data_IF_242708401009
#
_entry.id   IF_242708401009
#
_cell.length_a   1.000
_cell.length_b   1.000
_cell.length_c   1.000
_cell.angle_alpha   90.00
_cell.angle_beta   90.00
_cell.angle_gamma   90.00
#
_symmetry.space_group_name_H-M   'P 1'
#
loop_
_entity.id
_entity.type
_entity.pdbx_description
1 polymer ?
#
# COMPACT_ATOMS: atom_id res chain seq x y z
N UNK A 1 2.33 62.21 -30.09
CA UNK A 1 3.99 61.64 -30.79
C UNK A 1 2.93 60.78 -31.02
N UNK A 2 2.35 60.21 -32.66
CA UNK A 2 2.02 58.87 -32.61
C UNK A 2 3.19 57.77 -33.02
N UNK A 3 3.74 56.85 -33.14
CA UNK A 3 4.49 55.81 -33.08
C UNK A 3 3.71 54.99 -33.93
N UNK A 4 4.46 55.30 -35.58
CA UNK A 4 3.96 54.43 -36.64
C UNK A 4 4.67 53.38 -36.27
N UNK A 5 4.02 52.15 -35.64
CA UNK A 5 4.54 50.91 -36.26
C UNK A 5 4.49 50.90 -37.93
N UNK A 6 6.36 50.60 -38.00
CA UNK A 6 6.61 50.18 -39.20
C UNK A 6 5.74 49.33 -39.93
N UNK A 7 5.88 49.24 -41.31
CA UNK A 7 4.73 48.51 -41.85
C UNK A 7 5.55 46.84 -41.96
N UNK A 8 6.40 46.53 -42.10
CA UNK A 8 7.59 45.55 -41.96
C UNK A 8 6.48 44.41 -40.91
N UNK A 9 6.48 45.17 -40.05
CA UNK A 9 5.94 44.57 -38.11
C UNK A 9 4.61 44.14 -38.34
N UNK A 10 3.38 45.16 -39.32
CA UNK A 10 2.09 45.06 -38.99
C UNK A 10 1.98 43.61 -40.64
N UNK A 11 2.71 42.94 -41.17
CA UNK A 11 3.11 42.05 -42.40
C UNK A 11 3.44 40.46 -41.48
N UNK A 12 4.24 40.56 -40.40
CA UNK A 12 4.79 39.44 -40.29
C UNK A 12 3.92 38.76 -38.74
N UNK A 13 3.40 39.89 -37.95
CA UNK A 13 2.63 39.23 -36.97
C UNK A 13 1.43 38.20 -37.30
N UNK A 14 0.76 38.51 -38.49
CA UNK A 14 -0.29 37.84 -38.94
C UNK A 14 0.40 36.44 -39.70
N UNK A 15 1.63 36.49 -40.01
CA UNK A 15 2.41 35.03 -40.71
C UNK A 15 2.72 34.60 -39.60
N UNK A 16 3.08 35.08 -38.48
CA UNK A 16 3.47 34.65 -37.43
C UNK A 16 2.40 34.18 -36.69
N UNK A 17 1.28 34.49 -36.45
CA UNK A 17 -0.40 33.79 -36.00
C UNK A 17 -0.55 32.97 -36.82
N UNK A 18 -0.52 32.74 -38.30
CA UNK A 18 -1.00 31.90 -39.11
C UNK A 18 0.24 30.25 -38.92
N UNK A 19 1.58 30.79 -38.62
CA UNK A 19 2.47 29.60 -38.30
C UNK A 19 2.23 29.32 -37.09
N UNK A 20 2.12 29.86 -36.15
CA UNK A 20 1.75 29.47 -34.76
C UNK A 20 0.11 28.45 -34.65
N UNK A 21 -0.51 28.76 -35.68
CA UNK A 21 -2.16 28.01 -35.81
C UNK A 21 -1.90 26.86 -36.48
N UNK A 22 -0.88 26.77 -37.40
CA UNK A 22 -0.27 25.28 -38.14
C UNK A 22 0.63 24.21 -37.66
N UNK A 23 1.30 25.20 -36.64
CA UNK A 23 1.88 24.01 -35.20
C UNK A 23 0.97 23.64 -34.16
N UNK A 24 0.23 24.47 -33.53
CA UNK A 24 -1.03 23.71 -33.12
C UNK A 24 -2.24 22.82 -33.87
N UNK A 25 -2.01 23.09 -35.37
CA UNK A 25 -3.11 21.95 -35.91
C UNK A 25 -2.09 20.72 -35.99
N UNK A 26 -1.02 20.66 -36.13
CA UNK A 26 0.09 19.39 -36.35
C UNK A 26 0.13 18.83 -34.85
N UNK A 27 -0.07 19.41 -33.58
CA UNK A 27 0.15 18.56 -32.36
C UNK A 27 -0.94 18.04 -32.48
N UNK A 28 -2.33 18.97 -32.90
CA UNK A 28 -4.12 17.95 -32.19
C UNK A 28 -3.99 16.78 -32.81
N UNK A 29 -3.49 16.49 -34.04
CA UNK A 29 -3.69 15.29 -35.36
C UNK A 29 -2.23 14.20 -34.88
N UNK A 30 -1.98 13.88 -34.08
CA UNK A 30 -1.14 13.05 -33.51
C UNK A 30 -1.35 12.29 -32.16
N UNK A 31 -2.40 12.20 -31.75
CA UNK A 31 -2.86 11.20 -30.75
C UNK A 31 -3.75 9.66 -31.59
N UNK A 32 -2.89 8.76 -31.80
CA UNK A 32 -4.22 7.55 -31.88
C UNK A 32 -5.10 7.37 -31.53
N UNK A 33 -6.67 7.09 -31.55
CA UNK A 33 -6.98 6.39 -30.38
C UNK A 33 -7.07 5.37 -29.65
N UNK A 34 -6.64 5.29 -28.43
CA UNK A 34 -6.31 4.07 -27.61
C UNK A 34 -7.04 2.85 -28.22
N UNK A 35 -6.09 2.19 -28.41
CA UNK A 35 -7.15 1.25 -28.97
C UNK A 35 -8.20 0.64 -27.83
N UNK A 36 -9.27 0.66 -28.11
CA UNK A 36 -10.42 0.15 -26.85
C UNK A 36 -9.96 -1.20 -26.53
N UNK A 37 -9.85 -1.42 -25.64
CA UNK A 37 -8.46 -2.37 -24.68
C UNK A 37 -10.19 -3.62 -24.81
N UNK A 38 -9.72 -4.47 -25.38
CA UNK A 38 -10.72 -5.77 -25.80
C UNK A 38 -10.72 -6.15 -24.56
N UNK A 39 -11.77 -6.62 -24.39
CA UNK A 39 -12.04 -6.89 -22.65
C UNK A 39 -11.01 -8.36 -22.14
N UNK A 40 -10.32 -7.85 -21.27
CA UNK A 40 -9.76 -9.09 -20.67
C UNK A 40 -10.13 -10.56 -20.86
N UNK A 41 -10.10 -11.49 -21.52
CA UNK A 41 -10.36 -12.82 -21.23
C UNK A 41 -10.75 -13.40 -19.72
N UNK A 42 -12.32 -13.53 -19.69
CA UNK A 42 -12.69 -13.94 -18.66
C UNK A 42 -11.83 -14.88 -17.34
N UNK A 43 -11.08 -14.46 -16.44
CA UNK A 43 -10.52 -14.93 -15.93
C UNK A 43 -10.92 -16.60 -15.25
N UNK A 44 -9.91 -17.46 -15.58
CA UNK A 44 -10.50 -18.65 -15.22
C UNK A 44 -10.93 -19.38 -13.96
N UNK A 45 -12.42 -19.92 -13.66
CA UNK A 45 -12.99 -19.96 -12.94
C UNK A 45 -11.99 -20.44 -11.70
N UNK A 46 -11.66 -19.58 -10.22
CA UNK A 46 -11.08 -20.21 -9.09
C UNK A 46 -10.98 -22.04 -8.52
N UNK A 47 -11.78 -22.37 -9.06
CA UNK A 47 -12.00 -23.70 -8.70
C UNK A 47 -12.67 -24.22 -9.56
N UNK A 48 -12.36 -25.74 -9.92
CA UNK A 48 -12.89 -26.76 -10.85
C UNK A 48 -14.29 -26.83 -10.68
N UNK A 49 -15.49 -27.01 -11.38
CA UNK A 49 -16.48 -27.48 -11.30
C UNK A 49 -17.09 -28.04 -10.20
N UNK A 50 -18.07 -28.21 -9.43
CA UNK A 50 -18.56 -29.18 -8.49
C UNK A 50 -18.99 -30.23 -8.99
N UNK A 51 -17.86 -31.80 -8.92
CA UNK A 51 -18.86 -32.77 -9.20
C UNK A 51 -19.97 -33.08 -8.10
N UNK A 52 -21.10 -32.84 -8.68
CA UNK A 52 -21.66 -33.18 -7.78
C UNK A 52 -22.26 -34.75 -7.32
N UNK A 53 -21.75 -35.29 -8.34
CA UNK A 53 -21.87 -37.15 -8.01
C UNK A 53 -20.74 -37.40 -7.00
N UNK A 54 -19.42 -36.70 -6.42
CA UNK A 54 -18.55 -37.20 -5.78
C UNK A 54 -19.54 -37.40 -4.02
N UNK A 55 -19.22 -38.23 -3.50
CA UNK A 55 -19.22 -38.47 -2.21
C UNK A 55 -18.55 -37.18 -1.25
N UNK A 56 -19.19 -37.08 -0.12
CA UNK A 56 -19.23 -36.02 0.61
C UNK A 56 -17.89 -35.52 0.92
N UNK A 57 -17.22 -34.67 0.89
CA UNK A 57 -15.86 -35.07 0.93
C UNK A 57 -15.64 -35.60 2.92
N UNK A 58 -14.57 -36.47 2.65
CA UNK A 58 -14.18 -36.37 3.89
C UNK A 58 -12.92 -35.43 4.75
N UNK A 59 -12.93 -35.63 5.68
CA UNK A 59 -12.17 -35.06 6.42
C UNK A 59 -10.75 -34.58 5.89
N UNK A 60 -10.75 -33.41 5.23
CA UNK A 60 -9.20 -33.35 4.79
C UNK A 60 -8.30 -32.89 5.55
N UNK A 61 -7.38 -33.97 5.02
CA UNK A 61 -6.21 -34.31 5.50
C UNK A 61 -4.89 -33.49 4.67
N UNK A 62 -4.09 -33.78 5.98
CA UNK A 62 -2.99 -32.81 5.76
C UNK A 62 -2.21 -32.73 6.97
N UNK A 63 -0.92 -32.44 6.42
CA UNK A 63 0.14 -32.98 7.81
C UNK A 63 0.69 -31.41 8.57
N UNK A 64 0.90 -30.40 7.69
CA UNK A 64 0.96 -29.22 8.40
C UNK A 64 0.68 -28.18 7.64
N UNK A 65 0.79 -27.12 8.28
CA UNK A 65 0.47 -25.12 8.00
C UNK A 65 1.68 -24.87 7.66
N UNK A 66 1.57 -24.07 6.20
CA UNK A 66 2.74 -23.10 5.54
C UNK A 66 1.72 -21.93 6.64
N UNK A 67 2.41 -20.83 6.73
CA UNK A 67 2.68 -19.17 7.32
C UNK A 67 3.18 -19.00 5.97
N UNK A 68 2.88 -17.98 5.30
CA UNK A 68 3.64 -17.16 4.32
C UNK A 68 3.72 -16.17 4.53
N UNK A 69 4.79 -15.48 4.47
CA UNK A 69 4.55 -14.03 4.70
C UNK A 69 5.76 -13.53 3.96
N UNK A 70 5.29 -12.02 3.27
CA UNK A 70 6.03 -11.30 2.16
C UNK A 70 6.65 -10.42 2.47
N UNK A 71 7.40 -9.99 1.81
CA UNK A 71 8.57 -8.88 2.16
C UNK A 71 7.77 -7.90 0.99
N UNK A 72 6.69 -6.68 1.46
CA UNK A 72 6.45 -5.89 0.20
C UNK A 72 7.10 -5.15 -0.58
N UNK A 73 9.04 -4.73 -0.42
CA UNK A 73 9.37 -3.81 -1.49
C UNK A 73 9.13 -5.35 -2.55
N UNK A 74 9.63 -6.56 -2.19
CA UNK A 74 9.63 -7.65 -3.20
C UNK A 74 8.71 -7.54 -3.39
N UNK A 75 7.24 -8.11 -3.22
CA UNK A 75 6.11 -7.82 -3.98
C UNK A 75 5.65 -6.36 -4.92
N UNK A 76 5.94 -5.29 -4.30
CA UNK A 76 6.04 -4.45 -5.16
C UNK A 76 7.10 -4.09 -6.33
N UNK A 77 7.69 -5.04 -6.34
CA UNK A 77 8.99 -4.96 -7.69
C UNK A 77 8.28 -5.80 -8.86
N UNK A 78 7.09 -6.39 -8.35
CA UNK A 78 6.22 -6.97 -9.81
C UNK A 78 5.83 -6.40 -10.42
N UNK A 79 5.71 -6.61 -12.02
CA UNK A 79 4.88 -5.22 -13.10
C UNK A 79 3.71 -5.83 -13.02
N UNK A 80 3.12 -7.04 -12.13
CA UNK A 80 1.61 -6.63 -11.94
C UNK A 80 1.16 -5.75 -10.43
N UNK A 81 2.46 -5.17 -9.82
CA UNK A 81 1.80 -4.74 -8.77
C UNK A 81 1.59 -3.19 -8.66
N UNK A 82 0.35 -2.84 -8.60
CA UNK A 82 -0.41 -1.36 -9.42
C UNK A 82 -1.39 -0.96 -8.39
N UNK A 83 -1.09 -1.25 -6.69
CA UNK A 83 -1.72 -1.04 -5.53
C UNK A 83 -0.62 0.53 -5.07
N UNK A 84 -1.47 1.52 -4.81
CA UNK A 84 -0.64 2.58 -4.24
C UNK A 84 -0.09 2.32 -3.04
N UNK A 85 -0.25 1.50 -2.69
CA UNK A 85 0.33 1.07 -1.02
C UNK A 85 1.85 0.69 -1.47
N UNK A 86 2.69 0.26 -2.79
CA UNK A 86 3.98 0.37 -3.41
C UNK A 86 4.37 1.72 -3.48
N UNK A 87 3.95 2.67 -3.10
CA UNK A 87 4.73 3.93 -3.26
C UNK A 87 5.38 4.16 -1.68
N UNK A 88 4.96 3.32 -0.59
CA UNK A 88 5.27 3.44 0.49
C UNK A 88 5.14 1.86 0.87
N UNK A 89 5.64 0.76 0.83
CA UNK A 89 5.66 -0.57 1.38
C UNK A 89 6.30 -0.17 2.88
N UNK A 90 5.91 -0.79 3.78
CA UNK A 90 6.05 -1.04 5.02
C UNK A 90 7.39 -1.63 4.84
N UNK A 91 8.15 -1.70 5.85
CA UNK A 91 9.35 -1.96 6.05
C UNK A 91 9.37 -3.46 7.22
N UNK A 92 7.97 -3.97 7.15
CA UNK A 92 8.04 -5.42 7.77
C UNK A 92 6.98 -6.35 7.04
N UNK A 93 7.07 -7.47 7.36
CA UNK A 93 6.77 -8.78 6.84
C UNK A 93 5.21 -8.70 6.76
N UNK A 94 4.45 -8.91 5.75
CA UNK A 94 3.06 -8.69 5.81
C UNK A 94 2.51 -10.50 5.39
N UNK A 95 1.21 -10.41 5.69
CA UNK A 95 0.76 -11.74 5.95
C UNK A 95 0.44 -12.47 3.80
N UNK A 96 1.07 -13.48 4.01
CA UNK A 96 0.91 -13.85 2.04
C UNK A 96 -0.45 -14.76 2.23
N UNK A 97 -0.15 -15.58 3.62
CA UNK A 97 -1.35 -16.78 3.83
C UNK A 97 -0.64 -18.19 5.04
N UNK A 98 -1.95 -18.69 5.01
CA UNK A 98 -2.03 -19.79 5.95
C UNK A 98 -2.60 -21.08 5.14
N UNK A 99 -1.41 -21.61 4.99
CA UNK A 99 -2.01 -22.97 3.87
C UNK A 99 -1.51 -24.22 4.62
N UNK A 100 -3.07 -25.25 4.43
CA UNK A 100 -2.43 -26.50 4.65
C UNK A 100 -1.82 -27.27 3.48
N UNK A 101 -0.93 -27.86 4.07
CA UNK A 101 -0.07 -28.71 3.03
C UNK A 101 0.01 -29.69 3.83
N UNK A 102 -0.27 -30.81 2.37
CA UNK A 102 0.05 -32.41 2.50
C UNK A 102 1.28 -32.40 1.79
N UNK A 103 1.90 -33.51 2.26
CA UNK A 103 3.35 -33.72 2.28
C UNK A 103 3.16 -35.07 1.45
N UNK A 104 2.28 -35.95 1.39
CA UNK A 104 2.19 -37.21 0.90
C UNK A 104 1.53 -37.11 -0.33
N UNK A 105 0.65 -36.75 -0.59
CA UNK A 105 -0.17 -36.10 -1.95
C UNK A 105 0.06 -35.33 -2.68
N UNK A 106 0.34 -35.60 -4.17
CA UNK A 106 0.73 -35.01 -5.02
C UNK A 106 -0.28 -33.62 -5.58
N UNK A 107 -1.27 -33.42 -4.78
CA UNK A 107 -2.06 -32.42 -5.04
C UNK A 107 -2.09 -31.82 -3.86
N UNK A 108 -2.14 -30.47 -3.58
CA UNK A 108 -3.07 -29.81 -2.10
C UNK A 108 -4.09 -29.58 -2.26
N UNK A 109 -4.84 -29.79 -1.08
CA UNK A 109 -6.39 -29.90 -0.71
C UNK A 109 -6.56 -28.15 -0.99
N UNK A 110 -7.53 -28.04 -1.66
CA UNK A 110 -8.01 -26.58 -2.36
C UNK A 110 -9.54 -26.87 -2.68
N UNK A 111 -10.32 -25.76 -2.34
CA UNK A 111 -11.51 -25.66 -2.90
C UNK A 111 -12.82 -26.53 -2.16
N UNK A 112 -12.54 -26.92 -0.30
CA UNK A 112 -13.14 -27.54 0.30
C UNK A 112 -14.50 -26.76 0.48
N UNK A 113 -14.13 -25.50 0.62
CA UNK A 113 -15.39 -24.49 0.69
C UNK A 113 -15.94 -23.54 -0.70
N UNK A 114 -16.80 -22.80 -0.96
CA UNK A 114 -16.47 -21.82 -2.06
C UNK A 114 -17.58 -20.55 -1.19
N UNK A 115 -17.42 -20.89 -0.12
CA UNK A 115 -18.58 -19.41 0.85
C UNK A 115 -17.79 -18.93 0.97
N UNK A 116 -17.95 -17.08 1.05
CA UNK A 116 -17.29 -16.67 1.84
C UNK A 116 -18.12 -15.15 1.94
N UNK A 117 -18.03 -14.33 3.25
CA UNK A 117 -18.92 -13.44 3.62
C UNK A 117 -18.07 -12.36 4.07
N UNK A 118 -17.91 -11.09 3.91
CA UNK A 118 -16.85 -10.11 4.38
C UNK A 118 -17.53 -9.96 5.98
N UNK A 119 -18.70 -10.18 5.80
CA UNK A 119 -19.65 -9.52 7.18
C UNK A 119 -19.22 -10.07 8.41
N UNK A 120 -18.61 -11.46 8.16
CA UNK A 120 -18.10 -12.55 9.02
C UNK A 120 -16.95 -12.09 9.48
N UNK A 121 -16.20 -11.55 8.94
CA UNK A 121 -14.78 -10.35 9.33
C UNK A 121 -14.97 -9.20 9.34
N UNK A 122 -16.19 -8.52 9.36
CA UNK A 122 -15.86 -6.74 9.22
C UNK A 122 -15.02 -6.00 10.34
N UNK A 123 -15.09 -6.85 11.59
CA UNK A 123 -15.03 -6.30 12.95
C UNK A 123 -13.25 -6.34 12.78
N UNK A 124 -12.70 -6.81 12.43
CA UNK A 124 -11.28 -7.71 12.11
C UNK A 124 -10.71 -7.46 11.17
N UNK A 125 -11.49 -6.75 9.52
CA UNK A 125 -10.94 -6.14 8.79
C UNK A 125 -9.83 -5.43 8.86
N UNK A 126 -10.01 -4.15 9.74
CA UNK A 126 -8.92 -3.31 9.92
C UNK A 126 -7.65 -3.57 9.80
N UNK A 127 -7.35 -5.04 11.01
CA UNK A 127 -6.21 -5.36 11.31
C UNK A 127 -5.85 -6.41 10.07
N UNK A 128 -7.07 -7.09 9.44
CA UNK A 128 -6.22 -7.18 7.87
C UNK A 128 -5.76 -6.43 6.73
N UNK A 129 -6.35 -5.38 7.11
CA UNK A 129 -5.81 -4.46 5.78
C UNK A 129 -4.34 -3.60 6.49
N UNK A 130 -3.99 -3.97 7.39
CA UNK A 130 -2.52 -3.53 7.91
C UNK A 130 -1.61 -4.11 8.13
N UNK A 131 -2.12 -5.84 8.09
CA UNK A 131 -0.97 -7.06 8.19
C UNK A 131 -1.40 -7.66 7.22
N UNK A 132 -2.46 -7.99 6.28
CA UNK A 132 -2.94 -8.70 5.15
C UNK A 132 -2.95 -8.22 4.04
N UNK A 133 -2.32 -6.70 3.58
CA UNK A 133 -3.26 -6.19 2.62
C UNK A 133 -2.66 -6.52 0.98
N UNK A 134 -3.54 -5.89 0.18
CA UNK A 134 -3.57 -6.50 -0.96
C UNK A 134 -2.33 -5.08 -2.08
N UNK A 135 -1.18 -5.55 -2.35
CA UNK A 135 0.14 -5.00 -2.66
C UNK A 135 -0.20 -5.12 -4.30
N UNK A 136 -0.55 -6.26 -4.80
CA UNK A 136 -1.03 -6.72 -6.41
C UNK A 136 -2.10 -5.67 -7.22
N UNK A 137 -3.14 -5.88 -6.77
CA UNK A 137 -4.86 -5.71 -7.19
C UNK A 137 -4.92 -4.30 -6.45
N UNK A 138 -4.76 -4.06 -5.29
CA UNK A 138 -5.91 -3.18 -4.13
C UNK A 138 -6.96 -3.64 -4.27
N UNK A 139 -7.32 -4.85 -4.05
CA UNK A 139 -8.84 -5.41 -3.79
C UNK A 139 -8.52 -6.47 -2.64
N UNK A 140 -8.59 -5.75 -1.42
CA UNK A 140 -8.46 -6.38 -0.38
C UNK A 140 -9.19 -8.02 0.11
N UNK A 141 -10.05 -7.66 -0.17
CA UNK A 141 -11.88 -8.41 -0.13
C UNK A 141 -11.80 -9.86 -1.18
N UNK A 142 -11.24 -9.37 -2.56
CA UNK A 142 -10.59 -10.60 -3.60
C UNK A 142 -9.82 -11.23 -3.31
N UNK A 143 -8.55 -10.63 -2.56
CA UNK A 143 -7.36 -11.22 -1.89
C UNK A 143 -7.93 -12.30 -1.02
N UNK A 144 -8.71 -11.51 0.08
CA UNK A 144 -8.94 -12.93 1.28
C UNK A 144 -10.40 -13.90 0.80
N UNK A 145 -11.33 -13.47 0.21
CA UNK A 145 -12.23 -14.45 -0.31
C UNK A 145 -10.64 -15.75 -1.61
N UNK A 146 -10.00 -15.38 -1.69
CA UNK A 146 -9.60 -15.84 -2.53
C UNK A 146 -8.39 -16.79 -1.49
N UNK A 147 -8.04 -16.21 -0.93
CA UNK A 147 -6.97 -17.07 0.44
C UNK A 147 -7.63 -17.92 1.19
N UNK A 148 -8.87 -17.56 1.54
CA UNK A 148 -10.17 -18.42 1.89
C UNK A 148 -10.59 -19.36 1.11
N UNK A 149 -10.93 -19.69 -0.28
CA UNK A 149 -11.82 -20.44 -1.13
C UNK A 149 -10.13 -21.41 -1.44
N UNK A 150 -9.11 -20.95 -1.72
CA UNK A 150 -8.36 -21.62 -2.13
C UNK A 150 -7.79 -22.58 -0.86
N UNK A 151 -7.46 -22.42 -0.40
CA UNK A 151 -6.77 -22.57 1.15
C UNK A 151 -7.42 -22.73 2.52
N UNK A 152 -7.81 -21.41 2.95
CA UNK A 152 -8.55 -21.43 4.45
C UNK A 152 -9.43 -22.16 4.03
N UNK A 153 -10.53 -22.43 3.73
CA UNK A 153 -11.76 -23.54 3.70
C UNK A 153 -11.64 -25.02 3.86
N UNK A 154 -10.02 -25.67 3.61
CA UNK A 154 -9.36 -26.93 3.81
C UNK A 154 -8.36 -26.83 4.73
N UNK A 155 -8.64 -25.60 5.81
CA UNK A 155 -7.76 -25.79 6.86
C UNK A 155 -8.56 -27.04 8.19
N UNK A 156 -9.37 -27.39 8.27
CA UNK A 156 -10.45 -27.68 9.55
C UNK A 156 -10.80 -26.51 10.28
N UNK A 157 -10.84 -25.07 9.73
CA UNK A 157 -11.06 -23.90 10.46
C UNK A 157 -12.26 -23.06 10.16
N UNK A 158 -13.29 -22.86 10.89
CA UNK A 158 -14.31 -21.73 10.14
C UNK A 158 -13.61 -20.64 9.90
N UNK A 159 -14.28 -19.73 8.83
CA UNK A 159 -14.03 -18.30 8.09
C UNK A 159 -13.35 -17.50 9.50
N UNK A 160 -14.08 -17.21 9.92
CA UNK A 160 -13.75 -16.05 10.99
C UNK A 160 -12.67 -16.50 11.76
N UNK A 161 -12.67 -17.83 12.59
CA UNK A 161 -11.41 -18.52 13.15
C UNK A 161 -9.99 -18.75 12.58
N UNK A 162 -10.19 -19.11 11.20
CA UNK A 162 -8.54 -19.13 10.10
C UNK A 162 -8.69 -17.85 10.04
N UNK A 163 -9.19 -16.44 10.04
CA UNK A 163 -8.66 -15.17 9.56
C UNK A 163 -8.38 -14.66 11.22
N UNK A 164 -8.22 -14.97 12.03
CA UNK A 164 -7.76 -14.71 13.61
C UNK A 164 -6.85 -15.58 14.14
N UNK A 165 -6.69 -16.52 13.30
CA UNK A 165 -5.56 -17.52 13.69
C UNK A 165 -4.34 -16.40 12.79
N UNK A 166 -5.01 -16.67 11.09
CA UNK A 166 -3.65 -15.89 10.51
C UNK A 166 -3.21 -14.85 11.08
N UNK A 167 -4.09 -13.81 11.54
CA UNK A 167 -3.49 -12.44 12.60
C UNK A 167 -2.85 -12.77 13.24
N UNK A 168 -3.33 -13.44 14.35
CA UNK A 168 -2.34 -14.13 15.56
C UNK A 168 -0.87 -14.68 15.76
N UNK A 169 -0.92 -15.67 14.04
CA UNK A 169 0.45 -16.51 13.83
C UNK A 169 1.18 -15.18 13.40
N UNK A 170 0.87 -14.89 11.97
CA UNK A 170 1.49 -13.01 11.74
C UNK A 170 2.61 -12.38 12.73
N UNK A 171 2.11 -12.43 13.70
CA UNK A 171 2.82 -11.49 14.41
C UNK A 171 3.78 -12.20 15.82
N UNK A 172 3.66 -13.45 15.52
CA UNK A 172 4.63 -14.36 16.55
C UNK A 172 6.25 -14.14 16.29
N UNK A 173 6.67 -13.32 15.05
CA UNK A 173 7.91 -14.05 14.74
C UNK A 173 8.44 -12.20 14.03
N UNK A 174 9.60 -11.74 14.53
CA UNK A 174 10.45 -10.85 14.40
C UNK A 174 11.31 -10.78 13.52
N UNK A 175 11.16 -11.15 12.53
CA UNK A 175 12.06 -11.68 11.38
C UNK A 175 13.11 -10.36 10.56
N UNK A 176 12.46 -9.23 11.00
CA UNK A 176 13.19 -8.18 10.68
C UNK A 176 14.28 -7.60 11.61
N UNK A 177 13.83 -7.89 13.01
CA UNK A 177 14.94 -7.94 14.30
C UNK A 177 15.98 -9.24 13.86
N UNK A 178 15.28 -9.95 13.46
CA UNK A 178 16.05 -11.35 13.19
C UNK A 178 17.68 -11.30 12.08
N UNK A 179 16.72 -10.40 11.08
CA UNK A 179 17.46 -10.05 9.87
C UNK A 179 18.68 -8.79 10.52
N UNK A 180 18.27 -8.01 11.10
CA UNK A 180 19.67 -7.41 11.43
C UNK A 180 20.29 -7.60 12.54
N UNK A 181 20.09 -8.12 13.50
CA UNK A 181 20.81 -8.89 14.19
C UNK A 181 21.94 -9.69 13.70
N UNK A 182 22.07 -10.52 12.77
CA UNK A 182 23.10 -10.86 11.85
C UNK A 182 23.43 -10.09 10.69
N UNK A 183 23.47 -8.44 10.79
CA UNK A 183 24.00 -7.95 9.58
C UNK A 183 23.45 -8.08 8.05
N UNK A 184 22.12 -8.85 7.97
CA UNK A 184 21.45 -9.04 7.17
C UNK A 184 20.47 -7.87 6.95
N UNK A 185 21.28 -6.42 6.33
CA UNK A 185 19.72 -5.32 6.18
C UNK A 185 19.27 -5.66 4.83
N UNK A 186 17.99 -4.77 4.76
CA UNK A 186 17.45 -4.51 3.24
C UNK A 186 18.20 -3.04 2.46
N UNK A 187 18.20 -3.75 1.44
CA UNK A 187 18.92 -2.56 0.53
C UNK A 187 18.65 -2.37 -0.55
N UNK A 188 18.90 -1.87 -1.71
CA UNK A 188 18.80 -1.30 -3.07
C UNK A 188 20.25 -2.42 -3.46
N UNK A 189 21.60 -2.11 -2.96
CA UNK A 189 22.66 -2.47 -3.50
C UNK A 189 23.19 -3.65 -2.94
N UNK A 190 22.94 -4.38 -1.65
CA UNK A 190 23.75 -4.85 -0.87
C UNK A 190 23.06 -6.38 -0.81
N UNK A 191 23.60 -7.35 -1.50
CA UNK A 191 23.60 -9.03 -1.69
C UNK A 191 23.91 -9.41 -0.09
N UNK A 192 23.32 -10.46 0.24
CA UNK A 192 23.62 -11.57 1.53
C UNK A 192 23.74 -12.96 1.05
N UNK A 193 24.71 -13.49 1.80
CA UNK A 193 24.78 -15.02 1.15
C UNK A 193 23.50 -15.49 1.92
N UNK A 194 22.80 -16.64 1.26
CA UNK A 194 21.80 -17.36 1.49
C UNK A 194 21.83 -18.20 2.69
N UNK A 195 23.16 -18.64 3.18
CA UNK A 195 23.12 -19.44 4.80
C UNK A 195 22.98 -18.14 5.88
N UNK A 196 24.00 -17.23 5.60
CA UNK A 196 23.57 -16.01 6.19
C UNK A 196 22.12 -15.52 6.63
N UNK A 197 21.38 -15.18 5.77
CA UNK A 197 19.79 -14.90 5.56
C UNK A 197 18.69 -15.74 6.46
N UNK A 198 19.19 -17.36 5.79
CA UNK A 198 18.45 -18.60 6.42
C UNK A 198 18.67 -18.80 8.25
N UNK A 199 20.13 -18.54 8.29
CA UNK A 199 20.39 -18.58 9.89
C UNK A 199 19.99 -17.38 10.58
N UNK A 200 19.66 -16.37 10.22
CA UNK A 200 18.98 -15.01 10.55
C UNK A 200 17.31 -15.48 10.94
N UNK A 201 16.86 -16.04 9.64
CA UNK A 201 15.21 -16.23 10.06
C UNK A 201 15.14 -16.74 10.89
N UNK A 202 16.08 -18.65 10.97
CA UNK A 202 16.02 -19.33 11.97
C UNK A 202 16.11 -19.13 12.97
N UNK A 203 17.05 -17.98 13.92
CA UNK A 203 16.93 -17.41 15.10
C UNK A 203 15.44 -16.77 15.37
N UNK A 204 14.67 -15.69 14.39
CA UNK A 204 13.50 -15.63 14.23
C UNK A 204 12.59 -16.57 15.02
N UNK A 205 12.77 -17.50 14.68
CA UNK A 205 11.61 -18.83 15.01
C UNK A 205 12.16 -19.71 16.15
N UNK A 206 12.97 -19.44 16.88
CA UNK A 206 13.89 -20.16 18.01
C UNK A 206 14.84 -21.50 17.15
N UNK A 207 15.09 -21.09 16.23
CA UNK A 207 16.13 -22.29 15.65
C UNK A 207 15.84 -23.22 14.65
N UNK A 208 14.06 -23.52 14.43
CA UNK A 208 13.83 -23.65 13.32
C UNK A 208 14.01 -23.67 11.84
N UNK A 209 13.64 -24.66 11.02
CA UNK A 209 14.11 -23.94 10.14
C UNK A 209 12.88 -23.61 9.15
N UNK A 210 13.05 -22.40 8.52
CA UNK A 210 11.98 -21.53 7.68
C UNK A 210 12.43 -22.12 6.13
N UNK A 211 11.42 -22.03 5.50
CA UNK A 211 11.75 -22.03 3.71
C UNK A 211 11.58 -20.36 3.20
N UNK A 212 12.72 -20.43 2.68
CA UNK A 212 12.73 -18.95 1.77
C UNK A 212 12.08 -18.81 0.35
N UNK A 213 11.19 -18.33 -0.09
CA UNK A 213 10.62 -18.51 -1.31
C UNK A 213 11.46 -16.96 -1.92
N UNK A 214 12.49 -17.35 -3.30
CA UNK A 214 13.04 -15.97 -3.97
C UNK A 214 12.35 -15.45 -5.24
N UNK A 215 12.74 -14.55 -5.58
CA UNK A 215 12.01 -13.97 -6.91
C UNK A 215 13.09 -13.52 -8.15
N UNK A 216 13.33 -13.85 -9.16
CA UNK A 216 13.87 -12.86 -9.80
C UNK A 216 13.37 -11.27 -10.07
N UNK A 217 13.86 -10.67 -9.89
CA UNK A 217 13.96 -8.80 -10.11
C UNK A 217 14.48 -8.52 -10.69
N UNK A 218 14.63 -7.59 -11.61
CA UNK A 218 15.47 -7.30 -12.68
C UNK A 218 16.65 -8.69 -13.15
N UNK A 219 18.34 -8.16 -12.56
CA UNK A 219 18.97 -9.24 -12.20
C UNK A 219 19.45 -9.60 -10.89
N UNK A 220 18.98 -9.63 -9.96
CA UNK A 220 18.64 -9.59 -8.58
C UNK A 220 17.97 -11.36 -8.15
N UNK A 221 18.52 -11.90 -7.58
CA UNK A 221 17.22 -13.01 -6.78
C UNK A 221 17.09 -11.92 -5.44
N UNK A 222 15.74 -11.77 -5.10
CA UNK A 222 14.92 -11.06 -4.23
C UNK A 222 13.92 -11.78 -3.16
N UNK A 223 14.22 -11.90 -2.23
CA UNK A 223 13.44 -12.46 -0.89
C UNK A 223 11.90 -12.37 -1.10
N UNK A 224 11.44 -12.71 -1.66
CA UNK A 224 9.80 -12.62 -1.88
C UNK A 224 9.23 -12.82 -0.61
N UNK A 225 9.39 -14.24 -0.07
CA UNK A 225 8.44 -14.53 1.06
C UNK A 225 9.29 -15.31 2.19
N UNK A 226 8.83 -15.63 3.59
CA UNK A 226 9.29 -16.20 4.82
C UNK A 226 8.33 -17.40 4.73
N UNK A 227 8.25 -18.79 4.55
CA UNK A 227 7.63 -19.46 4.91
C UNK A 227 7.61 -20.65 6.16
N UNK A 228 6.58 -20.18 7.57
CA UNK A 228 7.13 -20.94 7.98
C UNK A 228 5.68 -22.09 8.64
N UNK A 229 6.85 -23.23 8.91
CA UNK A 229 5.88 -24.20 9.05
C UNK A 229 5.43 -24.12 10.44
N UNK A 230 4.25 -25.49 10.54
CA UNK A 230 3.23 -25.31 12.08
C UNK A 230 2.72 -26.72 12.34
N UNK A 231 2.74 -27.64 13.02
CA UNK A 231 2.19 -28.63 13.53
C UNK A 231 0.26 -28.25 12.91
N UNK A 232 -0.44 -29.17 12.49
CA UNK A 232 -1.66 -28.89 11.81
C UNK A 232 -2.79 -29.04 13.06
N UNK A 233 -2.36 -29.42 14.28
CA UNK A 233 -3.28 -29.25 15.24
C UNK A 233 -3.02 -28.16 16.53
N UNK A 234 -1.65 -28.13 16.55
CA UNK A 234 -1.30 -27.24 17.88
C UNK A 234 -0.70 -25.65 17.81
N UNK A 235 -0.18 -26.00 15.93
CA UNK A 235 0.19 -24.53 15.72
C UNK A 235 1.54 -24.06 16.33
N UNK A 236 1.87 -24.71 16.51
CA UNK A 236 3.78 -25.03 17.13
C UNK A 236 4.86 -24.67 16.10
N UNK A 237 5.71 -24.28 15.75
CA UNK A 237 6.70 -24.28 14.71
C UNK A 237 7.69 -25.68 14.68
N UNK A 238 7.33 -25.90 13.59
CA UNK A 238 7.99 -26.96 13.23
C UNK A 238 8.90 -26.59 12.18
N UNK A 239 10.16 -27.95 11.84
CA UNK A 239 11.33 -27.52 11.18
C UNK A 239 10.34 -27.55 9.51
N UNK A 240 10.39 -26.43 8.25
CA UNK A 240 10.06 -26.95 7.08
C UNK A 240 10.64 -27.49 6.67
N UNK A 241 10.05 -28.93 5.86
CA UNK A 241 10.62 -29.61 4.74
C UNK A 241 11.81 -29.17 4.12
N UNK A 242 12.99 -30.24 3.75
CA UNK A 242 13.62 -29.55 3.12
C UNK A 242 13.67 -29.50 1.30
N UNK A 243 12.81 -30.41 1.27
CA UNK A 243 12.19 -30.50 -0.33
C UNK A 243 11.20 -29.15 0.06
N UNK A 244 11.14 -28.15 -1.38
CA UNK A 244 10.46 -27.61 -1.88
C UNK A 244 9.52 -28.23 -2.76
N UNK A 245 8.68 -28.65 -2.14
CA UNK A 245 7.17 -29.92 -2.78
C UNK A 245 6.94 -28.81 -3.85
N UNK A 246 7.29 -29.35 -4.73
CA UNK A 246 6.59 -29.20 -6.45
C UNK A 246 5.44 -29.57 -6.76
N UNK A 247 4.36 -29.15 -6.53
CA UNK A 247 2.90 -29.39 -7.19
C UNK A 247 3.12 -29.27 -8.22
N UNK A 248 2.93 -30.44 -9.21
CA UNK A 248 3.35 -30.81 -10.33
C UNK A 248 2.17 -30.39 -11.41
N UNK A 249 1.33 -29.60 -10.90
CA UNK A 249 0.07 -28.97 -11.39
C UNK A 249 0.34 -27.42 -10.97
N UNK A 250 1.12 -27.01 -10.44
CA UNK A 250 1.14 -25.18 -10.03
C UNK A 250 3.11 -25.35 -10.65
N UNK A 251 2.88 -24.22 -11.43
CA UNK A 251 3.94 -23.81 -12.25
C UNK A 251 5.22 -23.03 -10.97
N UNK A 252 5.25 -23.67 -10.30
CA UNK A 252 5.45 -22.97 -8.56
C UNK A 252 7.18 -23.49 -8.33
N UNK A 253 6.94 -24.77 -9.41
CA UNK A 253 8.66 -24.49 -9.68
C UNK A 253 9.46 -23.00 -9.17
N UNK A 254 9.15 -22.19 -10.00
CA UNK A 254 9.52 -20.96 -9.71
C UNK A 254 9.08 -20.46 -7.95
N UNK A 255 10.30 -20.24 -7.27
CA UNK A 255 10.04 -21.26 -6.27
C UNK A 255 11.44 -20.35 -5.16
N UNK A 256 11.84 -21.62 -4.37
CA UNK A 256 13.11 -21.25 -3.35
C UNK A 256 13.78 -20.71 -3.62
N UNK A 257 14.49 -19.80 -2.54
CA UNK A 257 16.07 -19.38 -2.93
C UNK A 257 16.75 -20.70 -2.99
N UNK A 258 17.69 -20.21 -4.31
CA UNK A 258 18.92 -21.15 -4.59
C UNK A 258 19.68 -20.92 -3.57
N UNK A 259 20.28 -21.91 -3.11
CA UNK A 259 21.08 -21.77 -2.14
C UNK A 259 23.15 -21.41 -2.79
N UNK A 260 22.78 -21.13 -3.67
CA UNK A 260 24.08 -20.71 -4.82
C UNK A 260 24.23 -19.68 -4.75
N UNK A 261 23.20 -18.77 -4.65
CA UNK A 261 22.78 -17.63 -4.93
C UNK A 261 23.00 -16.33 -4.36
N UNK A 262 23.49 -15.35 -4.10
CA UNK A 262 23.33 -14.04 -3.10
C UNK A 262 21.77 -13.93 -3.13
N UNK A 263 20.90 -13.42 -1.70
CA UNK A 263 19.76 -12.91 -2.06
C UNK A 263 19.73 -11.49 -1.52
N UNK A 264 19.15 -10.36 -1.94
CA UNK A 264 18.75 -9.24 -1.68
C UNK A 264 17.33 -9.13 -0.96
N UNK A 265 17.55 -8.36 -0.44
CA UNK A 265 16.11 -7.81 0.61
C UNK A 265 15.74 -6.41 -0.11
N UNK A 266 15.28 -6.08 -0.93
CA UNK A 266 15.15 -4.61 -1.33
C UNK A 266 14.49 -4.10 -0.25
N UNK A 267 14.72 -2.83 -0.78
CA UNK A 267 14.02 -1.48 0.59
C UNK A 267 14.67 0.40 -0.11
N UNK A 268 13.78 0.60 -0.57
CA UNK A 268 13.72 1.85 -1.10
C UNK A 268 13.04 3.00 0.10
N UNK A 269 14.09 4.14 0.49
CA UNK A 269 13.27 4.80 0.70
C UNK A 269 12.88 6.03 -0.07
N UNK A 270 11.97 6.68 -0.82
CA UNK A 270 12.22 8.26 -0.70
C UNK A 270 13.15 9.36 -0.21
N UNK A 271 13.96 8.80 -0.42
CA UNK A 271 15.32 10.29 0.12
C UNK A 271 15.86 10.36 -1.38
N UNK A 272 15.21 11.47 -1.95
CA UNK A 272 15.57 12.23 -3.73
C UNK A 272 16.71 11.37 -4.24
N UNK A 273 16.26 10.27 -4.52
CA UNK A 273 17.17 9.95 -5.86
C UNK A 273 17.36 10.86 -7.13
N UNK A 274 18.00 12.24 -6.49
CA UNK A 274 18.83 13.11 -8.11
C UNK A 274 19.99 12.20 -7.97
N UNK A 275 20.22 10.96 -8.63
CA UNK A 275 21.40 10.42 -9.07
C UNK A 275 21.75 11.64 -10.05
N UNK A 276 22.37 12.82 -9.52
CA UNK A 276 23.08 13.18 -10.55
C UNK A 276 25.06 12.92 -10.54
N UNK A 277 25.49 12.38 -10.82
CA UNK A 277 26.96 12.13 -11.18
C UNK A 277 27.97 13.56 -10.95
N UNK A 278 28.62 13.09 -9.53
CA UNK A 278 29.68 14.42 -9.56
C UNK A 278 30.11 14.38 -8.09
N UNK A 279 31.52 13.93 -7.77
CA UNK A 279 32.27 14.31 -6.94
C UNK A 279 32.28 15.78 -6.57
N UNK A 280 32.21 15.85 -4.94
CA UNK A 280 32.86 16.94 -4.30
C UNK A 280 32.75 16.89 -2.53
N UNK A 281 33.36 17.21 -1.69
CA UNK A 281 33.37 17.31 -0.75
C UNK A 281 32.73 19.00 -0.67
N UNK A 282 31.65 19.34 0.27
CA UNK A 282 31.28 20.74 1.13
C UNK A 282 30.01 20.56 1.62
N UNK A 283 30.50 20.12 3.17
CA UNK A 283 29.57 19.91 4.51
C UNK A 283 28.63 21.32 4.56
N UNK A 284 27.52 21.37 4.40
CA UNK A 284 26.66 22.84 4.45
C UNK A 284 26.25 22.89 5.88
N UNK A 285 26.69 24.37 5.87
CA UNK A 285 26.73 24.75 7.56
C UNK A 285 25.70 25.13 7.75
N UNK A 286 24.78 24.85 9.47
CA UNK A 286 23.99 24.17 10.05
C UNK A 286 22.83 25.44 10.12
N UNK A 287 22.95 26.55 9.63
CA UNK A 287 21.95 27.68 9.09
C UNK A 287 20.79 27.68 8.61
N UNK A 288 21.11 26.68 7.28
CA UNK A 288 20.14 26.42 6.27
C UNK A 288 19.36 24.92 6.66
N UNK A 289 19.26 24.22 7.49
CA UNK A 289 18.12 23.14 8.32
C UNK A 289 17.55 23.79 8.73
N UNK A 290 17.52 24.80 9.57
CA UNK A 290 16.29 25.87 10.40
C UNK A 290 15.27 25.85 9.62
N UNK A 291 15.78 26.65 8.60
CA UNK A 291 14.87 27.28 7.77
C UNK A 291 13.66 26.37 6.75
N UNK A 292 14.24 25.78 6.35
CA UNK A 292 13.81 24.60 5.73
C UNK A 292 12.54 23.87 6.58
N UNK A 293 13.22 23.48 7.62
CA UNK A 293 12.39 23.05 8.52
C UNK A 293 11.35 23.94 9.44
N UNK A 294 11.44 24.86 10.01
CA UNK A 294 10.40 25.47 10.38
C UNK A 294 10.16 26.59 9.58
N UNK A 295 10.39 26.93 8.48
CA UNK A 295 9.67 28.10 7.95
C UNK A 295 7.80 28.04 7.48
N UNK A 296 7.57 26.80 7.17
CA UNK A 296 5.88 26.10 6.72
C UNK A 296 5.36 26.40 7.65
N UNK A 297 6.13 25.80 9.16
CA UNK A 297 5.17 26.55 10.24
C UNK A 297 5.46 27.39 10.46
N UNK A 298 5.80 28.54 10.76
CA UNK A 298 5.89 29.75 10.79
C UNK A 298 5.05 30.75 9.63
N UNK A 299 5.09 30.19 8.43
CA UNK A 299 4.11 30.71 7.40
C UNK A 299 2.63 29.68 8.40
N UNK A 300 2.28 29.26 8.38
CA UNK A 300 1.05 28.65 8.82
C UNK A 300 0.48 29.24 10.17
N UNK A 301 1.49 29.53 10.77
CA UNK A 301 1.39 30.05 12.25
C UNK A 301 0.58 31.86 12.10
N UNK A 302 1.43 32.24 11.25
CA UNK A 302 0.69 33.90 10.54
C UNK A 302 -0.50 33.95 9.67
N UNK A 303 -0.41 32.64 9.19
CA UNK A 303 -1.86 32.94 8.21
C UNK A 303 -2.98 32.57 8.79
N UNK A 304 -2.95 31.74 10.40
CA UNK A 304 -3.92 31.12 11.34
C UNK A 304 -3.98 32.92 12.23
N UNK A 305 -3.02 33.62 12.58
CA UNK A 305 -2.79 34.83 12.81
C UNK A 305 -3.57 36.01 12.39
N UNK A 306 -3.25 35.75 11.02
CA UNK A 306 -4.27 36.58 9.73
C UNK A 306 -5.65 36.42 9.81
N UNK A 307 -5.90 35.08 9.62
CA UNK A 307 -7.06 34.80 9.79
C UNK A 307 -7.98 35.34 11.05
N UNK A 308 -7.57 34.89 12.53
CA UNK A 308 -8.03 35.50 13.67
C UNK A 308 -8.13 37.08 13.70
N UNK A 309 -7.58 37.56 12.73
CA UNK A 309 -7.17 39.54 12.72
C UNK A 309 -8.80 39.92 11.95
N UNK A 310 -8.45 39.29 11.22
CA UNK A 310 -9.77 39.04 10.14
C UNK A 310 -11.18 39.00 11.00
N UNK A 311 -11.56 37.87 10.99
CA UNK A 311 -12.28 37.42 12.31
C UNK A 311 -12.49 38.39 13.42
N UNK A 312 -11.79 38.64 14.06
CA UNK A 312 -11.95 39.87 14.85
C UNK A 312 -12.68 41.22 14.64
N UNK A 313 -12.17 41.84 13.42
CA UNK A 313 -12.13 43.04 12.32
C UNK A 313 -13.68 43.41 11.98
N UNK A 314 -14.17 41.86 11.61
CA UNK A 314 -15.32 41.25 11.43
C UNK A 314 -16.30 41.25 12.39
N UNK A 315 -15.99 40.81 13.44
CA UNK A 315 -16.80 40.96 14.42
C UNK A 315 -16.99 41.95 15.16
N UNK A 316 -16.08 43.07 15.05
CA UNK A 316 -15.91 44.43 15.81
C UNK A 316 -16.56 45.21 14.71
N UNK A 317 -16.63 45.44 13.56
CA UNK A 317 -17.24 46.06 12.45
C UNK A 317 -19.15 45.55 12.86
N UNK A 318 -19.13 44.29 12.85
CA UNK A 318 -20.98 43.73 12.98
C UNK A 318 -21.32 44.73 14.14
N UNK A 319 -20.31 44.61 15.76
CA UNK A 319 -20.80 44.97 16.53
C UNK A 319 -21.06 46.45 16.73
N UNK A 320 -20.24 47.34 16.20
CA UNK A 320 -20.50 48.78 15.62
C UNK A 320 -21.68 49.57 14.73
N UNK A 321 -22.13 48.28 13.50
CA UNK A 321 -23.02 48.62 12.65
C UNK A 321 -24.36 48.28 13.89
N UNK A 322 -24.55 47.18 14.93
CA UNK A 322 -25.20 47.20 15.39
C UNK A 322 -25.70 47.70 16.61
N UNK A 323 -24.59 48.75 17.36
CA UNK A 323 -24.84 49.74 18.29
C UNK A 323 -25.19 50.78 17.60
N UNK A 324 -24.56 51.26 16.32
CA UNK A 324 -25.00 52.84 15.15
C UNK A 324 -26.81 52.57 15.36
N UNK A 325 -27.13 51.11 14.99
CA UNK A 325 -28.67 51.45 14.86
C UNK A 325 -29.86 51.89 15.74
N UNK A 326 -29.18 51.68 16.99
CA UNK A 326 -30.39 51.98 18.15
C UNK A 326 -30.44 53.39 18.31
N UNK A 327 -31.93 53.95 18.24
CA UNK A 327 -32.12 55.13 17.81
C UNK A 327 -31.87 55.80 19.81
N UNK A 328 -31.37 56.94 19.96
CA UNK A 328 -31.39 57.23 21.43
C UNK A 328 -32.76 57.64 21.70
N UNK A 329 -33.43 57.24 22.48
CA UNK A 329 -34.83 57.74 23.02
C UNK A 329 -34.47 58.72 24.05
N UNK A 330 -34.10 60.12 23.94
CA UNK A 330 -33.95 60.63 24.91
C UNK A 330 -35.36 61.84 24.52
N UNK A 331 -36.44 62.14 25.39
CA UNK A 331 -37.11 62.95 25.67
C UNK A 331 -37.44 64.10 24.54
N UNK A 332 -39.29 64.03 24.53
CA UNK A 332 -40.17 64.84 24.45
C UNK A 332 -41.01 64.96 25.42
N UNK A 333 -41.13 65.41 26.99
CA UNK A 333 -41.86 66.18 28.15
C UNK A 333 -42.96 67.13 27.13
N UNK A 334 -43.74 67.25 26.63
CA UNK A 334 -45.38 68.05 26.89
C UNK A 334 -46.35 67.45 27.41
N UNK A 335 -46.62 68.01 28.58
CA UNK A 335 -48.51 68.60 29.22
C UNK A 335 -49.36 69.17 28.40
N UNK A 336 -50.53 68.32 28.36
CA UNK A 336 -51.87 68.59 28.70
C UNK A 336 -52.51 67.42 29.26
N UNK A 337 -52.66 67.91 30.84
CA UNK A 337 -53.89 69.15 31.44
C UNK A 337 -55.31 68.38 30.91
N UNK A 338 -56.04 68.09 32.08
CA UNK A 338 -57.81 67.57 32.08
C UNK A 338 -58.52 66.61 31.31
N UNK A 339 -59.56 66.43 31.21
CA UNK A 339 -60.21 66.45 32.71
C UNK A 339 -61.77 65.13 32.37
N UNK A 340 -62.57 64.70 33.25
CA UNK A 340 -63.32 64.42 33.37
C UNK A 340 -64.27 63.53 32.72
N UNK A 341 -64.31 62.29 33.09
CA UNK A 341 -66.01 61.80 33.60
C UNK A 341 -67.01 61.49 33.31
N UNK A 342 -67.77 60.55 33.00
CA UNK A 342 -68.83 60.17 32.31
C UNK A 342 -69.07 58.85 31.58
#
# INVERSE_FOLDING_TARGET
MSARVPLALRLLLPLLHLLALQQLRVRAAASPPSPSAAPLPPRPPLCPPLNVSAPPPTRVHFELYVLSLHWPFSVCSRPTAHSALCHYPPPTFTIGGLWPLSTSRSAQPTCCARSFSLSTIFDIAPALRRYWPDFEHADEAALWRTQWVLHGSCSGLGLRTYFKKVLELSRRYDFVRALNSHGVVASTNKAHAFELVQNALNEATGGYRVRMRCEKALNHTVLHAVHVCLHNTRFDTINCPHTCVISTNDSSQQGCCDPSKRIYIPYWSHASDSSEEGQHDAAMPAGQLLVTKYLPWLLRAFALLLFLLVMLYWLCTSLLRSAAASPSRRASSRTQYARISG
#
